data_IF_864435894404
#
_entry.id   IF_864435894404
#
_cell.length_a   1.000
_cell.length_b   1.000
_cell.length_c   1.000
_cell.angle_alpha   90.00
_cell.angle_beta   90.00
_cell.angle_gamma   90.00
#
_symmetry.space_group_name_H-M   'P 1'
#
loop_
_entity.id
_entity.type
_entity.pdbx_description
1 polymer ?
#
# COMPACT_ATOMS: atom_id res chain seq x y z
N UNK A 1 47.95 52.00 15.08
CA UNK A 1 47.89 51.25 13.47
C UNK A 1 48.18 49.63 13.67
N UNK A 2 46.38 48.76 14.37
CA UNK A 2 46.34 47.76 14.26
C UNK A 2 46.58 47.09 12.83
N UNK A 3 47.45 45.90 12.73
CA UNK A 3 47.39 45.38 11.62
C UNK A 3 45.46 44.48 11.68
N UNK A 4 45.00 43.82 10.47
CA UNK A 4 44.03 43.02 10.20
C UNK A 4 44.52 41.73 10.35
N UNK A 5 43.23 41.27 11.72
CA UNK A 5 43.40 39.73 11.29
C UNK A 5 42.68 39.13 10.73
N UNK A 6 43.35 38.01 9.52
CA UNK A 6 42.66 37.20 8.93
C UNK A 6 41.52 36.48 9.62
N UNK A 7 40.32 36.70 9.47
CA UNK A 7 38.98 35.36 9.90
C UNK A 7 38.96 34.16 9.09
N UNK A 8 39.28 33.32 9.61
CA UNK A 8 38.10 31.91 9.83
C UNK A 8 37.75 31.41 8.41
N UNK A 9 38.19 30.71 7.49
CA UNK A 9 38.51 29.68 6.65
C UNK A 9 37.27 28.57 7.35
N UNK A 10 35.64 28.70 7.65
CA UNK A 10 34.49 27.53 8.11
C UNK A 10 34.90 26.61 7.60
N UNK A 11 35.48 25.88 8.00
CA UNK A 11 35.73 23.97 6.99
C UNK A 11 33.77 23.90 7.13
N UNK A 12 33.60 22.86 6.33
CA UNK A 12 32.22 22.50 6.38
C UNK A 12 32.41 20.97 7.23
N UNK A 13 31.78 20.56 8.10
CA UNK A 13 32.09 19.32 8.85
C UNK A 13 32.22 18.15 7.47
N UNK A 14 33.56 17.59 7.56
CA UNK A 14 33.51 16.26 7.04
C UNK A 14 33.03 14.80 7.82
N UNK A 15 31.96 14.09 7.00
CA UNK A 15 31.16 13.68 7.91
C UNK A 15 32.21 12.31 8.22
N UNK A 16 32.39 11.46 9.20
CA UNK A 16 33.20 11.15 10.10
C UNK A 16 33.20 9.53 9.22
N UNK A 17 34.31 8.35 9.39
CA UNK A 17 34.49 7.30 8.82
C UNK A 17 33.28 6.82 9.30
N UNK A 18 32.90 6.60 10.22
CA UNK A 18 32.00 6.00 11.11
C UNK A 18 30.53 6.13 11.07
N UNK A 19 30.21 7.62 10.29
CA UNK A 19 28.87 8.05 9.88
C UNK A 19 28.63 7.19 8.45
N UNK A 20 29.59 7.19 8.17
CA UNK A 20 29.74 6.33 6.38
C UNK A 20 29.24 5.20 6.89
N UNK A 21 29.90 4.32 7.69
CA UNK A 21 29.76 2.64 7.33
C UNK A 21 28.45 3.01 7.97
N UNK A 22 27.90 3.70 8.78
CA UNK A 22 26.39 3.46 9.50
C UNK A 22 25.70 3.77 8.88
N UNK A 23 25.88 4.16 7.52
CA UNK A 23 25.21 4.80 6.41
C UNK A 23 25.03 3.53 4.99
N UNK A 24 26.19 2.98 5.04
CA UNK A 24 26.59 1.66 4.39
C UNK A 24 25.81 0.58 4.58
N UNK A 25 25.43 0.07 6.37
CA UNK A 25 25.08 -0.50 6.71
C UNK A 25 23.60 -0.73 7.05
N UNK A 26 22.94 0.35 6.81
CA UNK A 26 21.71 0.90 7.06
C UNK A 26 21.38 0.44 5.20
N UNK A 27 21.96 1.28 4.85
CA UNK A 27 21.43 1.11 3.24
C UNK A 27 21.81 -0.42 3.12
N UNK A 28 22.54 -1.34 3.56
CA UNK A 28 22.55 -2.64 2.97
C UNK A 28 21.01 -3.63 3.51
N UNK A 29 21.13 -3.26 4.74
CA UNK A 29 19.84 -3.60 5.52
C UNK A 29 18.46 -3.46 4.56
N UNK A 30 18.13 -1.91 4.24
CA UNK A 30 16.93 -1.87 3.56
C UNK A 30 16.88 -2.83 2.52
N UNK A 31 18.36 -2.56 1.63
CA UNK A 31 18.37 -3.38 0.61
C UNK A 31 18.11 -4.76 0.60
N UNK A 32 18.23 -5.68 1.76
CA UNK A 32 17.91 -7.18 2.09
C UNK A 32 16.16 -6.81 2.50
N UNK A 33 16.00 -6.17 3.57
CA UNK A 33 14.42 -5.88 3.62
C UNK A 33 13.41 -5.81 1.89
N UNK A 34 13.55 -5.02 1.26
CA UNK A 34 13.12 -5.05 -0.12
C UNK A 34 13.01 -6.39 -0.74
N UNK A 35 14.24 -7.00 -0.49
CA UNK A 35 14.58 -8.24 -1.30
C UNK A 35 13.29 -9.14 -0.93
N UNK A 36 13.07 -9.03 0.56
CA UNK A 36 12.40 -10.39 1.14
C UNK A 36 11.09 -9.69 0.92
N UNK A 37 10.35 -9.00 0.61
CA UNK A 37 9.12 -7.91 0.29
C UNK A 37 8.98 -8.76 -1.06
N UNK A 38 9.68 -7.91 -2.11
CA UNK A 38 9.60 -8.65 -3.44
C UNK A 38 9.59 -9.96 -3.64
N UNK A 39 10.07 -11.14 -2.80
CA UNK A 39 10.11 -12.26 -2.80
C UNK A 39 8.38 -12.76 -2.41
N UNK A 40 8.22 -12.22 -1.27
CA UNK A 40 7.18 -12.33 -0.35
C UNK A 40 5.86 -11.80 -1.27
N UNK A 41 6.10 -10.87 -2.14
CA UNK A 41 4.80 -10.33 -2.56
C UNK A 41 4.37 -11.24 -4.40
N UNK A 42 5.23 -11.85 -4.79
CA UNK A 42 5.15 -12.74 -5.83
C UNK A 42 4.51 -14.35 -4.96
N UNK A 43 4.19 -14.44 -3.95
CA UNK A 43 2.83 -15.33 -3.18
C UNK A 43 1.69 -15.22 -3.66
N UNK A 44 0.87 -16.85 -3.89
CA UNK A 44 -0.74 -16.58 -4.15
C UNK A 44 -1.25 -16.24 -3.00
N UNK A 45 -2.30 -15.90 -3.15
CA UNK A 45 -3.48 -15.39 -2.13
C UNK A 45 -4.38 -15.93 -2.94
N UNK A 46 -5.22 -16.70 -2.35
CA UNK A 46 -6.37 -17.13 -2.75
C UNK A 46 -7.42 -15.74 -2.81
N UNK A 47 -8.49 -16.03 -3.43
CA UNK A 47 -9.39 -14.98 -3.45
C UNK A 47 -10.82 -14.69 -2.50
N UNK A 48 -10.58 -13.38 -2.10
CA UNK A 48 -12.12 -13.91 -1.02
C UNK A 48 -13.20 -13.82 -1.75
N UNK A 49 -14.16 -14.79 -0.93
CA UNK A 49 -15.04 -14.47 -1.05
C UNK A 49 -16.36 -13.55 -1.84
N UNK A 50 -16.05 -12.36 -0.44
CA UNK A 50 -16.75 -10.82 -1.07
C UNK A 50 -16.51 -10.68 -1.92
N UNK A 51 -15.36 -10.63 -2.59
CA UNK A 51 -14.84 -9.77 -3.60
C UNK A 51 -13.56 -9.60 -3.81
N UNK A 52 -12.78 -8.09 -4.08
CA UNK A 52 -11.51 -7.90 -4.32
C UNK A 52 -11.79 -6.56 -4.02
N UNK A 53 -10.24 -5.79 -3.61
CA UNK A 53 -10.04 -4.42 -3.81
C UNK A 53 -9.32 -3.81 -4.71
N UNK A 54 -9.27 -2.68 -5.13
CA UNK A 54 -8.61 -1.62 -5.74
C UNK A 54 -8.05 -0.72 -5.41
N UNK A 55 -6.78 -0.70 -5.35
CA UNK A 55 -6.28 0.27 -4.04
C UNK A 55 -5.56 1.19 -4.66
N UNK A 56 -5.77 2.87 -4.42
CA UNK A 56 -4.84 3.85 -4.84
C UNK A 56 -4.61 4.66 -4.11
N UNK A 57 -3.42 5.63 -4.51
CA UNK A 57 -2.98 7.02 -3.42
C UNK A 57 -3.26 8.17 -4.84
N UNK A 58 -3.88 8.90 -4.14
CA UNK A 58 -4.64 9.93 -5.12
C UNK A 58 -4.50 11.53 -4.33
N UNK A 59 -3.74 12.33 -4.31
CA UNK A 59 -3.59 13.74 -3.66
C UNK A 59 -3.18 13.32 -2.01
N UNK A 60 -3.53 13.56 -1.33
CA UNK A 60 -3.65 12.99 0.00
C UNK A 60 -4.67 11.99 0.68
N UNK A 61 -5.40 11.36 -0.02
CA UNK A 61 -6.17 10.57 0.04
C UNK A 61 -6.14 8.93 -0.57
N UNK A 62 -5.94 7.78 0.83
CA UNK A 62 -5.97 6.23 -0.12
C UNK A 62 -7.51 6.16 -0.40
N UNK A 63 -7.98 5.74 -1.70
CA UNK A 63 -8.83 5.54 -1.80
C UNK A 63 -8.92 3.41 -2.31
N UNK A 64 -9.63 2.76 -1.76
CA UNK A 64 -10.19 1.77 -1.85
C UNK A 64 -11.56 1.73 -2.39
N UNK A 65 -11.67 0.75 -3.32
CA UNK A 65 -12.73 0.49 -4.13
C UNK A 65 -12.99 -1.10 -4.41
N UNK A 66 -14.09 -1.93 -3.42
CA UNK A 66 -14.85 -3.12 -3.35
C UNK A 66 -15.42 -3.36 -4.73
N UNK A 67 -15.05 -4.64 -4.74
CA UNK A 67 -15.71 -5.34 -6.25
C UNK A 67 -16.24 -6.83 -5.70
N UNK A 68 -17.51 -7.05 -6.10
CA UNK A 68 -18.20 -8.56 -6.26
C UNK A 68 -17.23 -9.24 -7.03
N UNK A 69 -17.10 -10.83 -6.45
CA UNK A 69 -17.02 -11.68 -7.60
C UNK A 69 -17.76 -12.92 -7.21
N UNK A 70 -17.70 -14.07 -8.24
CA UNK A 70 -18.14 -15.75 -7.86
C UNK A 70 -17.10 -16.19 -8.33
N UNK A 71 -16.50 -16.63 -7.48
CA UNK A 71 -15.26 -17.89 -7.77
C UNK A 71 -16.48 -19.11 -8.23
N UNK A 72 -15.47 -19.36 -9.52
CA UNK A 72 -16.35 -20.75 -10.09
C UNK A 72 -15.60 -22.07 -9.41
N UNK A 73 -16.05 -22.66 -9.89
CA UNK A 73 -15.71 -24.27 -9.29
C UNK A 73 -14.21 -24.25 -10.26
N UNK A 74 -13.69 -23.46 -11.04
CA UNK A 74 -12.23 -23.62 -11.83
C UNK A 74 -11.47 -22.48 -11.01
N UNK A 75 -11.91 -22.06 -9.77
CA UNK A 75 -11.30 -20.96 -8.86
C UNK A 75 -11.24 -19.66 -9.57
N UNK A 76 -11.43 -19.80 -10.77
CA UNK A 76 -11.66 -18.12 -10.92
C UNK A 76 -12.57 -17.31 -10.82
N UNK A 77 -11.68 -16.03 -10.69
CA UNK A 77 -12.77 -14.87 -10.25
C UNK A 77 -14.05 -14.77 -11.38
N UNK A 78 -15.37 -14.38 -11.71
CA UNK A 78 -16.13 -14.16 -12.32
C UNK A 78 -17.48 -13.04 -12.16
N UNK A 79 -17.62 -12.23 -12.95
CA UNK A 79 -18.79 -11.18 -12.28
C UNK A 79 -20.34 -11.50 -12.10
N UNK A 80 -20.77 -11.04 -11.05
CA UNK A 80 -21.62 -11.65 -10.42
C UNK A 80 -23.13 -11.68 -11.28
N UNK A 81 -23.12 -10.10 -12.32
CA UNK A 81 -24.47 -10.00 -13.06
C UNK A 81 -23.90 -10.88 -14.24
N UNK A 82 -23.10 -10.87 -14.84
CA UNK A 82 -22.63 -11.03 -16.60
C UNK A 82 -22.24 -12.95 -16.11
N UNK A 83 -21.75 -13.28 -15.27
CA UNK A 83 -20.91 -14.48 -14.96
C UNK A 83 -20.02 -14.66 -15.81
N UNK A 84 -19.40 -13.78 -16.30
CA UNK A 84 -17.74 -13.66 -17.36
C UNK A 84 -16.71 -13.97 -16.20
N UNK A 85 -15.91 -13.87 -16.69
CA UNK A 85 -14.65 -14.21 -15.94
C UNK A 85 -13.82 -12.89 -15.86
N UNK A 86 -13.56 -12.09 -15.05
CA UNK A 86 -12.73 -11.11 -14.67
C UNK A 86 -11.30 -11.15 -14.81
N UNK A 87 -11.00 -10.12 -16.61
CA UNK A 87 -9.47 -10.54 -16.98
C UNK A 87 -8.74 -9.38 -15.69
N UNK A 88 -7.38 -9.82 -15.86
CA UNK A 88 -6.34 -9.05 -14.73
C UNK A 88 -6.09 -8.17 -15.67
N UNK A 89 -6.60 -7.83 -17.03
CA UNK A 89 -5.81 -6.68 -17.81
C UNK A 89 -6.33 -5.35 -17.79
N UNK A 90 -7.58 -4.98 -16.78
CA UNK A 90 -7.82 -3.94 -16.57
C UNK A 90 -9.11 -3.21 -17.82
N UNK A 91 -9.76 -4.28 -18.58
CA UNK A 91 -10.46 -4.04 -19.87
C UNK A 91 -11.57 -3.86 -19.34
N UNK A 92 -11.47 -5.18 -18.26
CA UNK A 92 -13.43 -4.85 -17.40
C UNK A 92 -13.50 -3.80 -16.48
N UNK A 93 -14.68 -3.72 -16.35
CA UNK A 93 -15.43 -1.89 -16.10
C UNK A 93 -16.66 -2.85 -14.94
N UNK A 94 -16.01 -3.26 -13.88
CA UNK A 94 -16.96 -3.92 -12.62
C UNK A 94 -17.80 -2.71 -12.19
N UNK A 95 -19.27 -3.19 -11.81
CA UNK A 95 -19.69 -2.36 -10.74
C UNK A 95 -19.17 -2.32 -9.34
N UNK A 96 -18.82 -0.64 -9.19
CA UNK A 96 -18.30 -0.70 -7.50
C UNK A 96 -19.01 -0.78 -6.77
N UNK A 97 -19.07 -1.95 -5.81
CA UNK A 97 -20.06 -2.41 -4.73
C UNK A 97 -19.52 -1.09 -3.15
N UNK A 98 -18.62 -1.22 -2.84
CA UNK A 98 -18.27 -0.20 -1.93
C UNK A 98 -17.59 0.68 -2.32
N UNK A 99 -17.17 1.75 -1.37
CA UNK A 99 -16.13 2.87 -1.94
C UNK A 99 -15.74 3.37 -0.48
N UNK A 100 -14.04 3.30 0.27
CA UNK A 100 -13.69 4.14 0.99
C UNK A 100 -12.40 4.51 0.58
N UNK A 101 -12.36 5.56 1.89
CA UNK A 101 -11.54 6.35 1.63
C UNK A 101 -10.75 7.04 2.81
N UNK A 102 -9.29 7.54 3.18
CA UNK A 102 -9.03 7.77 4.00
C UNK A 102 -7.68 8.06 3.98
N UNK A 103 -6.59 8.88 4.73
CA UNK A 103 -5.64 9.97 5.10
C UNK A 103 -4.74 8.61 5.32
N UNK A 104 -4.90 7.76 6.21
CA UNK A 104 -3.83 7.02 7.10
C UNK A 104 -4.36 5.71 6.50
N UNK A 105 -3.10 4.61 6.31
CA UNK A 105 -3.64 3.20 6.46
C UNK A 105 -4.59 2.68 7.93
N UNK A 106 -4.49 3.49 8.65
CA UNK A 106 -4.99 3.34 9.79
C UNK A 106 -6.97 3.40 9.69
N UNK A 107 -7.01 5.01 9.74
CA UNK A 107 -8.16 5.15 9.40
C UNK A 107 -8.83 4.66 8.05
N UNK A 108 -8.67 4.09 7.25
CA UNK A 108 -9.28 3.40 6.20
C UNK A 108 -9.72 2.18 6.82
N UNK A 109 -8.41 1.34 7.62
CA UNK A 109 -8.75 0.01 7.86
C UNK A 109 -9.85 0.33 8.65
N UNK A 110 -9.67 1.15 10.02
CA UNK A 110 -11.09 1.02 10.52
C UNK A 110 -12.36 1.53 9.93
N UNK A 111 -12.20 2.22 9.00
CA UNK A 111 -13.78 2.55 8.01
C UNK A 111 -14.17 0.92 7.49
N UNK A 112 -13.28 0.46 7.03
CA UNK A 112 -13.39 -1.28 6.42
C UNK A 112 -14.03 -2.13 7.68
N UNK A 113 -13.11 -2.25 8.18
CA UNK A 113 -12.78 -3.61 8.92
C UNK A 113 -13.90 -2.93 10.78
N UNK A 114 -13.55 -2.26 11.30
CA UNK A 114 -14.53 -1.65 12.46
C UNK A 114 -15.61 -0.73 12.81
N UNK A 115 -16.31 -1.20 11.55
CA UNK A 115 -17.63 -0.44 11.53
C UNK A 115 -18.88 -1.34 12.21
N UNK A 116 -19.40 -0.80 13.28
CA UNK A 116 -20.40 -1.13 13.84
C UNK A 116 -21.78 -0.48 13.43
N UNK A 117 -22.91 -1.74 13.43
CA UNK A 117 -24.12 -1.32 13.69
C UNK A 117 -24.56 -1.36 12.08
N UNK A 118 -25.42 -0.40 12.02
CA UNK A 118 -26.42 -0.50 10.13
C UNK A 118 -25.23 -0.12 9.22
N UNK A 119 -24.13 0.72 9.65
CA UNK A 119 -23.40 0.95 8.07
C UNK A 119 -21.99 0.51 9.08
N UNK A 120 -22.48 -0.93 9.21
CA UNK A 120 -21.37 -2.62 9.19
C UNK A 120 -20.92 -2.77 7.88
N UNK A 121 -19.97 -2.94 7.42
CA UNK A 121 -18.95 -2.91 5.90
C UNK A 121 -19.51 -4.59 6.05
N UNK A 122 -20.00 -5.46 6.52
CA UNK A 122 -20.45 -6.44 7.30
C UNK A 122 -20.28 -7.89 5.49
N UNK A 123 -19.01 -8.25 5.42
CA UNK A 123 -18.63 -8.90 4.40
C UNK A 123 -18.16 -8.47 2.77
N UNK A 124 -17.41 -7.54 3.06
CA UNK A 124 -16.63 -7.04 2.12
C UNK A 124 -15.14 -7.41 2.00
N UNK A 125 -14.88 -8.01 3.56
CA UNK A 125 -14.03 -9.04 3.37
C UNK A 125 -13.95 -9.96 3.86
N UNK A 126 -13.94 -11.62 4.22
CA UNK A 126 -13.78 -12.13 4.99
C UNK A 126 -13.03 -13.47 4.91
N UNK A 127 -11.80 -13.14 4.93
CA UNK A 127 -10.53 -14.29 4.86
C UNK A 127 -9.44 -13.13 5.62
N UNK A 128 -9.13 -13.42 6.46
CA UNK A 128 -7.89 -12.74 7.49
C UNK A 128 -7.09 -12.72 7.27
N UNK A 129 -6.10 -13.48 6.12
CA UNK A 129 -5.28 -13.44 4.92
C UNK A 129 -5.25 -11.89 4.26
N UNK A 130 -6.51 -12.16 3.73
CA UNK A 130 -7.40 -10.73 2.72
C UNK A 130 -7.25 -9.32 3.86
N UNK A 131 -7.82 -9.42 5.08
CA UNK A 131 -7.42 -8.42 5.85
C UNK A 131 -6.29 -7.60 5.68
N UNK A 132 -5.21 -8.90 6.26
CA UNK A 132 -3.56 -8.52 6.32
C UNK A 132 -2.67 -8.50 5.05
N UNK A 133 -3.51 -8.71 3.66
CA UNK A 133 -3.12 -7.85 2.68
C UNK A 133 -3.39 -6.49 2.57
N UNK A 134 -4.63 -6.38 2.69
CA UNK A 134 -5.27 -4.87 2.53
C UNK A 134 -4.72 -3.75 3.20
N UNK A 135 -4.31 -4.40 4.87
CA UNK A 135 -3.54 -3.52 5.53
C UNK A 135 -2.32 -3.12 5.33
N UNK A 136 -1.14 -4.23 4.39
CA UNK A 136 0.52 -3.66 4.28
C UNK A 136 0.18 -2.64 2.61
N UNK A 137 -0.90 -3.22 1.88
CA UNK A 137 -1.45 -2.32 0.78
C UNK A 137 -1.88 -0.81 1.09
N UNK A 138 -2.22 -0.76 2.49
CA UNK A 138 -2.66 0.68 2.86
C UNK A 138 -1.65 1.38 3.45
N UNK A 139 -0.46 0.62 3.96
CA UNK A 139 0.46 1.12 4.70
C UNK A 139 1.35 1.34 3.81
N UNK A 140 1.54 1.03 2.25
CA UNK A 140 2.34 1.02 1.21
C UNK A 140 1.63 2.75 0.52
N UNK A 141 0.38 2.51 0.50
CA UNK A 141 -0.81 3.31 -0.39
C UNK A 141 -0.13 5.14 0.47
N UNK A 142 -0.26 4.81 1.99
CA UNK A 142 0.04 6.05 2.77
C UNK A 142 1.72 6.29 2.78
N UNK A 143 2.19 5.64 2.56
CA UNK A 143 3.76 5.78 2.14
C UNK A 143 3.77 6.49 1.23
N UNK A 144 3.37 5.99 0.06
CA UNK A 144 3.95 7.35 -1.08
C UNK A 144 2.97 8.40 -1.26
N UNK A 145 1.41 8.62 -0.79
CA UNK A 145 1.34 9.87 -0.32
C UNK A 145 2.29 10.98 0.37
N UNK A 146 2.91 9.83 2.12
CA UNK A 146 3.80 11.09 2.38
C UNK A 146 4.85 11.37 1.27
N UNK A 147 5.58 10.26 0.05
CA UNK A 147 6.85 10.76 -0.73
C UNK A 147 6.37 11.48 -1.71
N UNK A 148 4.98 12.15 -1.99
CA UNK A 148 4.27 12.64 -2.85
C UNK A 148 4.27 11.93 -4.59
N UNK A 149 4.69 10.54 -4.23
CA UNK A 149 4.33 9.27 -5.26
C UNK A 149 3.21 8.69 -5.20
N UNK A 150 2.87 8.86 -6.60
CA UNK A 150 0.87 8.26 -7.19
C UNK A 150 1.82 6.49 -7.19
N UNK A 151 0.19 5.89 -6.18
CA UNK A 151 0.34 4.71 -6.41
C UNK A 151 -1.03 3.93 -6.72
N UNK A 152 -0.95 2.77 -7.26
CA UNK A 152 -2.26 2.02 -7.82
C UNK A 152 -1.62 0.77 -7.55
N UNK A 153 -2.49 -0.26 -7.34
CA UNK A 153 -2.16 -1.40 -6.54
C UNK A 153 -2.55 -2.01 -8.07
N UNK A 154 -1.23 -3.31 -8.13
CA UNK A 154 -1.01 -3.93 -9.40
C UNK A 154 -2.14 -4.76 -9.65
#
# INVERSE_FOLDING_TARGET
>A
PRQPREDAAGGAPRASESDARDGDARAAHASVMASIDDALSKRFIALDPAGYFVIRARGDAIEARHYKNIIGEDGLARDPETNEVIPCDGSYKPVVNAEFTGRTAKEISVKIFERDGRDANDGVCTMMSHANYLGREFQRAEWCIRQGIEYVQD
#
